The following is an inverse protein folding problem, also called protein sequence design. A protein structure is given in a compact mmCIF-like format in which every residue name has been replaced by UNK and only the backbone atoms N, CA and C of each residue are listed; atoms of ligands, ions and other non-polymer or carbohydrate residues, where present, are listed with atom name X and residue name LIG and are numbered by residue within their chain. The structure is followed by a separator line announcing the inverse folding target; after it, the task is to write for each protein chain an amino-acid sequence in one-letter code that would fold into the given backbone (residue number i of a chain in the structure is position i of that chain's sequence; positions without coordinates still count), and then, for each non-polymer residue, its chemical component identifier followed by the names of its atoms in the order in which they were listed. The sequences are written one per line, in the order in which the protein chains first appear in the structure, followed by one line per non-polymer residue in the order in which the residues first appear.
data_IF_336944259417
#
_entry.id   IF_336944259417
#
_cell.length_a   1.000
_cell.length_b   1.000
_cell.length_c   1.000
_cell.angle_alpha   90.00
_cell.angle_beta   90.00
_cell.angle_gamma   90.00
#
_symmetry.space_group_name_H-M   'P 1'
#
loop_
_entity.id
_entity.type
_entity.pdbx_description
1 polymer ?
#
# COMPACT_ATOMS: atom_id res chain seq x y z
N UNK A 1 0.10 -32.19 38.48
CA UNK A 1 0.86 -31.17 38.07
C UNK A 1 1.88 -31.17 36.11
N UNK A 2 1.72 -32.06 35.77
CA UNK A 2 2.32 -32.45 34.71
C UNK A 2 1.17 -31.69 33.53
N UNK A 3 0.14 -31.54 33.65
CA UNK A 3 -0.51 -30.39 32.92
C UNK A 3 -0.03 -29.01 32.62
N UNK A 4 0.21 -27.86 33.82
CA UNK A 4 0.89 -27.25 33.99
C UNK A 4 2.20 -26.42 33.23
N UNK A 5 2.97 -27.59 33.26
CA UNK A 5 4.36 -28.06 32.62
C UNK A 5 4.70 -27.93 31.21
N UNK A 6 2.98 -28.63 30.63
CA UNK A 6 3.17 -28.65 29.50
C UNK A 6 2.28 -27.29 28.72
N UNK A 7 1.48 -26.93 29.32
CA UNK A 7 0.95 -25.39 28.47
C UNK A 7 2.00 -24.50 29.72
N UNK A 8 2.83 -24.55 29.93
CA UNK A 8 4.14 -23.98 30.24
C UNK A 8 4.94 -23.77 28.91
N UNK A 9 5.75 -24.86 28.74
CA UNK A 9 6.64 -25.30 27.30
C UNK A 9 5.26 -24.57 26.18
N UNK A 10 4.57 -25.02 26.17
CA UNK A 10 3.39 -24.00 24.38
C UNK A 10 3.31 -22.98 24.53
N UNK A 11 3.63 -22.30 25.53
CA UNK A 11 3.41 -20.76 25.77
C UNK A 11 5.14 -20.41 25.41
N UNK A 12 5.91 -20.61 26.21
CA UNK A 12 7.26 -20.54 25.73
C UNK A 12 7.46 -20.24 24.02
N UNK A 13 7.26 -21.91 23.61
CA UNK A 13 7.11 -22.52 22.55
C UNK A 13 6.50 -20.58 21.29
N UNK A 14 5.38 -20.49 21.78
CA UNK A 14 4.73 -19.43 21.01
C UNK A 14 5.37 -18.17 20.81
N UNK A 15 5.80 -17.93 22.30
CA UNK A 15 6.63 -16.42 21.99
C UNK A 15 7.64 -16.32 20.97
N UNK A 16 8.44 -17.76 21.11
CA UNK A 16 9.42 -17.84 20.52
C UNK A 16 9.64 -17.57 19.18
N UNK A 17 8.49 -18.72 18.59
CA UNK A 17 7.92 -18.12 17.10
C UNK A 17 7.60 -16.72 16.77
N UNK A 18 6.95 -16.23 17.62
CA UNK A 18 6.44 -15.07 17.19
C UNK A 18 7.51 -13.95 17.27
N UNK A 19 9.11 -13.95 18.45
CA UNK A 19 9.82 -13.59 18.42
C UNK A 19 11.09 -13.64 17.02
N UNK A 20 11.11 -14.89 16.06
CA UNK A 20 11.70 -15.29 15.06
C UNK A 20 11.13 -14.79 14.09
N UNK A 21 9.59 -14.41 14.08
CA UNK A 21 9.16 -14.15 12.99
C UNK A 21 8.59 -12.19 13.05
N UNK A 22 9.13 -11.62 14.59
CA UNK A 22 9.43 -10.64 14.68
C UNK A 22 10.44 -10.27 14.01
N UNK A 23 11.96 -11.06 14.23
CA UNK A 23 13.00 -10.68 14.23
C UNK A 23 13.45 -10.87 12.56
N UNK A 24 12.66 -12.30 11.60
CA UNK A 24 12.71 -11.76 10.22
C UNK A 24 12.08 -10.71 9.54
N UNK A 25 10.72 -10.20 9.87
CA UNK A 25 10.76 -8.98 9.63
C UNK A 25 11.17 -7.79 9.99
N UNK A 26 11.74 -7.72 10.53
CA UNK A 26 12.74 -6.85 10.93
C UNK A 26 14.15 -6.88 10.15
N UNK A 27 14.41 -7.99 9.89
CA UNK A 27 15.40 -8.06 8.86
C UNK A 27 14.96 -7.74 7.23
N UNK A 28 13.78 -8.24 7.32
CA UNK A 28 13.18 -7.71 5.97
C UNK A 28 13.14 -6.70 5.53
N UNK A 29 12.87 -5.74 6.59
CA UNK A 29 13.29 -3.93 6.42
C UNK A 29 14.13 -3.51 6.89
N UNK A 30 14.90 -3.88 6.79
CA UNK A 30 16.51 -3.85 6.87
C UNK A 30 17.55 -3.69 5.67
N UNK A 31 16.78 -4.93 5.09
CA UNK A 31 17.53 -5.42 3.47
C UNK A 31 17.16 -4.08 1.95
N UNK A 32 16.01 -3.64 2.68
CA UNK A 32 15.52 -2.02 1.53
C UNK A 32 16.78 -0.99 1.43
N UNK A 33 16.93 -0.70 2.92
CA UNK A 33 17.44 0.62 3.14
C UNK A 33 19.02 0.47 2.36
N UNK A 34 19.82 -0.37 1.73
CA UNK A 34 21.40 0.21 1.39
C UNK A 34 21.34 -0.18 0.39
N UNK A 35 20.51 -0.31 -1.05
CA UNK A 35 20.63 -0.16 -2.44
C UNK A 35 20.34 1.29 -3.02
N UNK A 36 21.28 1.90 -2.88
CA UNK A 36 21.05 2.93 -3.84
C UNK A 36 20.51 3.01 -5.55
N UNK A 37 19.90 4.06 -5.50
CA UNK A 37 18.68 4.06 -6.75
C UNK A 37 17.89 2.80 -7.24
N UNK A 38 16.55 3.36 -7.23
CA UNK A 38 15.48 2.64 -7.81
C UNK A 38 14.90 1.18 -7.26
N UNK A 39 14.20 1.51 -5.98
CA UNK A 39 13.28 0.88 -4.97
C UNK A 39 12.19 1.38 -5.17
N UNK A 40 11.10 0.70 -6.22
CA UNK A 40 9.68 0.84 -5.89
C UNK A 40 9.14 0.56 -5.03
N UNK A 41 8.42 1.25 -3.54
CA UNK A 41 8.05 0.71 -2.47
C UNK A 41 7.02 0.00 -2.75
N UNK A 42 7.31 -1.18 -2.36
CA UNK A 42 5.99 -2.21 -1.71
C UNK A 42 5.45 -1.83 -0.87
N UNK A 43 3.98 -1.76 -0.46
CA UNK A 43 3.57 -1.10 0.41
C UNK A 43 2.78 -2.69 1.25
N UNK A 44 3.53 -3.02 2.48
CA UNK A 44 3.53 -4.13 3.16
C UNK A 44 2.20 -4.13 3.30
N UNK A 45 0.96 -4.38 2.58
CA UNK A 45 -0.64 -4.70 3.30
C UNK A 45 -0.24 -5.88 4.30
N UNK A 46 -0.66 -5.60 5.69
CA UNK A 46 -1.21 -6.75 6.54
C UNK A 46 -1.89 -7.71 5.91
N UNK A 47 -2.24 -8.97 5.78
CA UNK A 47 -2.85 -9.75 4.67
C UNK A 47 -4.18 -10.26 5.70
N UNK A 48 -4.20 -9.39 6.54
CA UNK A 48 -5.85 -10.34 7.85
C UNK A 48 -6.32 -8.68 8.15
N UNK A 49 -6.14 -7.91 8.03
CA UNK A 49 -6.65 -6.23 8.29
C UNK A 49 -6.37 -5.07 7.25
N UNK A 50 -7.20 -4.34 6.93
CA UNK A 50 -7.68 -3.36 5.62
C UNK A 50 -6.53 -2.08 5.76
N UNK A 51 -5.55 -2.26 6.85
CA UNK A 51 -4.35 -1.17 7.12
C UNK A 51 -3.10 -1.07 6.42
N UNK A 52 -2.74 0.27 6.19
CA UNK A 52 -1.65 0.84 4.81
C UNK A 52 -0.81 1.36 5.91
N UNK A 53 0.62 0.85 5.95
CA UNK A 53 1.23 1.55 6.67
C UNK A 53 1.85 3.05 5.91
N UNK A 54 1.87 4.38 6.34
CA UNK A 54 2.35 5.21 5.38
C UNK A 54 3.46 5.85 6.44
N UNK A 55 3.84 5.86 7.62
CA UNK A 55 5.00 6.27 8.49
C UNK A 55 4.84 6.52 10.49
N UNK A 56 5.81 6.72 10.22
CA UNK A 56 6.35 6.88 11.59
C UNK A 56 5.71 8.29 12.25
N UNK A 57 4.88 8.26 13.23
CA UNK A 57 4.96 9.29 14.36
C UNK A 57 6.36 10.27 14.72
N UNK A 58 6.36 11.41 14.28
CA UNK A 58 7.44 12.31 14.31
C UNK A 58 7.47 12.81 15.86
N UNK A 59 8.50 14.14 15.70
CA UNK A 59 8.54 15.12 17.69
C UNK A 59 6.69 15.53 17.01
N UNK A 60 6.39 15.99 18.67
CA UNK A 60 5.52 16.99 18.88
C UNK A 60 5.71 18.60 18.42
N UNK A 61 5.09 19.21 17.71
CA UNK A 61 5.59 20.03 17.56
C UNK A 61 4.32 21.65 18.87
N UNK A 62 5.21 22.42 19.48
CA UNK A 62 4.27 23.65 19.86
C UNK A 62 3.94 22.72 21.22
N UNK A 63 2.86 22.90 22.15
CA UNK A 63 2.25 23.13 23.06
C UNK A 63 0.89 22.25 23.06
N UNK A 64 0.08 22.55 21.67
CA UNK A 64 -1.44 22.17 21.31
C UNK A 64 -1.61 21.24 21.25
N UNK A 65 -0.68 20.15 21.22
CA UNK A 65 -0.66 18.40 20.71
C UNK A 65 -0.63 18.09 19.29
N UNK A 66 0.25 19.10 18.35
CA UNK A 66 0.36 18.55 17.30
C UNK A 66 1.73 17.88 16.91
N UNK A 67 1.36 16.97 16.01
CA UNK A 67 2.49 15.86 15.36
C UNK A 67 2.96 15.98 14.66
N UNK A 68 4.18 15.93 13.95
CA UNK A 68 4.66 15.52 12.96
C UNK A 68 4.80 14.19 12.72
N UNK A 69 4.35 14.25 11.15
CA UNK A 69 4.56 12.83 10.60
C UNK A 69 6.02 12.25 9.73
N UNK A 70 6.83 11.54 10.20
CA UNK A 70 7.43 10.95 8.80
C UNK A 70 6.85 9.93 8.06
N UNK A 71 6.33 10.78 6.93
CA UNK A 71 5.90 9.75 5.77
C UNK A 71 6.68 8.89 4.94
N UNK A 72 6.62 8.04 4.33
CA UNK A 72 7.50 7.63 3.57
C UNK A 72 6.65 7.06 1.86
N UNK A 73 5.29 8.09 1.69
CA UNK A 73 4.95 7.61 0.43
C UNK A 73 4.97 9.35 -0.23
N UNK A 74 4.96 8.70 -1.75
CA UNK A 74 5.72 9.26 -2.56
C UNK A 74 4.44 10.99 -2.77
N UNK A 75 3.62 11.27 -2.50
CA UNK A 75 2.35 12.05 -2.50
C UNK A 75 1.87 12.33 -1.36
N UNK A 76 2.06 13.23 -0.95
CA UNK A 76 1.94 13.86 0.75
C UNK A 76 0.11 14.40 0.88
N UNK A 77 -0.23 15.09 -0.74
CA UNK A 77 -1.08 15.53 -0.85
C UNK A 77 -2.41 14.81 -0.80
N UNK A 78 -2.62 13.23 -0.82
CA UNK A 78 -3.38 12.57 -1.22
C UNK A 78 -3.60 12.14 0.60
N UNK A 79 -3.01 12.39 1.68
CA UNK A 79 -3.35 12.28 3.30
C UNK A 79 -4.11 13.72 3.97
N UNK A 80 -3.72 14.78 2.64
CA UNK A 80 -4.33 16.23 3.66
C UNK A 80 -5.88 16.23 3.42
N UNK A 81 -6.43 15.15 2.56
CA UNK A 81 -8.16 15.71 3.33
C UNK A 81 -8.40 14.30 4.10
N UNK A 82 -7.87 13.48 5.05
CA UNK A 82 -8.28 12.03 5.66
C UNK A 82 -8.54 12.84 7.16
N UNK A 83 -9.94 12.57 7.13
CA UNK A 83 -10.42 12.75 8.39
C UNK A 83 -10.24 11.55 9.30
N UNK A 84 -9.07 10.46 9.70
CA UNK A 84 -8.88 10.26 10.78
C UNK A 84 -7.27 9.24 10.08
N UNK A 85 -6.80 8.70 11.17
CA UNK A 85 -5.72 8.05 11.14
C UNK A 85 -5.30 7.10 12.37
N UNK A 86 -4.78 5.71 11.97
CA UNK A 86 -4.21 5.03 13.16
C UNK A 86 -3.02 5.06 13.48
N UNK A 87 -2.72 4.90 14.68
CA UNK A 87 -1.15 4.90 14.97
C UNK A 87 -1.25 3.74 16.31
N UNK A 88 -0.18 3.16 16.04
CA UNK A 88 0.53 2.06 17.26
C UNK A 88 0.23 1.04 16.64
N UNK A 89 0.20 0.14 17.54
CA UNK A 89 0.82 -1.96 17.24
C UNK A 89 -0.99 -2.02 17.54
N UNK A 90 -1.98 -1.58 18.35
CA UNK A 90 -3.19 -1.87 18.56
C UNK A 90 -3.90 -0.87 17.47
N UNK A 91 -3.07 -0.01 16.34
CA UNK A 91 -4.23 0.19 15.30
C UNK A 91 -5.09 1.07 15.91
N UNK A 92 -4.80 2.08 16.76
CA UNK A 92 -5.84 3.21 17.52
C UNK A 92 -5.93 4.03 16.64
N UNK A 93 -7.70 4.53 16.46
CA UNK A 93 -8.05 5.69 15.32
C UNK A 93 -8.06 6.79 16.17
N UNK A 94 -7.25 7.68 15.00
CA UNK A 94 -7.38 9.14 15.81
C UNK A 94 -8.08 10.15 14.35
N UNK A 95 -9.04 10.60 14.96
CA UNK A 95 -9.74 11.66 14.44
C UNK A 95 -8.94 13.19 13.77
N UNK A 96 -8.72 13.83 12.76
CA UNK A 96 -8.07 14.48 12.17
C UNK A 96 -8.54 15.87 12.77
N UNK A 97 -8.52 16.60 13.79
CA UNK A 97 -8.91 17.85 13.85
C UNK A 97 -8.73 19.32 12.74
N UNK A 98 -6.91 18.91 12.23
CA UNK A 98 -6.56 19.76 11.41
C UNK A 98 -4.99 19.53 10.87
N UNK A 99 -5.21 19.81 9.71
CA UNK A 99 -3.78 19.12 8.86
C UNK A 99 -2.79 20.33 8.70
N UNK A 100 -1.69 20.68 8.88
CA UNK A 100 -0.66 21.06 8.05
C UNK A 100 1.14 20.83 7.29
N UNK A 101 0.38 21.37 6.45
CA UNK A 101 1.85 20.66 5.06
C UNK A 101 1.91 22.15 4.46
N UNK A 102 3.91 22.30 4.72
CA UNK A 102 4.41 23.43 3.62
C UNK A 102 5.62 22.29 3.52
N UNK A 103 6.00 23.43 2.34
CA UNK A 103 6.49 21.82 1.50
C UNK A 103 6.64 20.07 1.70
N UNK A 104 7.90 19.72 2.23
CA UNK A 104 8.20 18.43 2.64
C UNK A 104 7.61 17.81 3.56
N UNK A 105 7.45 18.79 4.75
CA UNK A 105 6.92 18.56 6.11
C UNK A 105 4.95 18.51 6.11
N UNK A 106 5.31 17.23 6.70
CA UNK A 106 3.32 16.87 7.35
C UNK A 106 3.46 16.66 9.12
N UNK A 107 2.62 17.36 9.09
CA UNK A 107 2.07 17.49 10.60
C UNK A 107 0.50 17.48 10.75
N UNK A 108 -0.04 16.52 11.86
CA UNK A 108 -1.38 16.70 11.80
C UNK A 108 -1.56 17.03 13.68
N UNK A 109 -3.23 17.41 13.90
CA UNK A 109 -3.30 18.15 14.85
C UNK A 109 -4.68 17.03 15.36
N UNK A 110 -4.69 16.22 16.00
CA UNK A 110 -6.15 15.22 16.43
C UNK A 110 -6.97 16.02 16.81
N UNK A 111 -8.31 15.67 17.50
CA UNK A 111 -9.32 16.06 18.66
C UNK A 111 -8.84 15.44 19.64
N UNK A 112 -8.58 14.47 19.95
CA UNK A 112 -8.00 13.77 20.92
C UNK A 112 -6.82 14.29 21.60
N UNK A 113 -5.56 14.68 20.87
CA UNK A 113 -4.59 15.07 21.24
C UNK A 113 -4.59 16.73 21.66
N UNK A 114 -4.55 16.83 22.82
CA UNK A 114 -5.05 18.06 23.09
C UNK A 114 -3.44 18.82 23.56
N UNK A 115 -2.57 17.99 24.08
CA UNK A 115 -1.10 18.47 24.84
C UNK A 115 0.48 17.60 24.41
N UNK A 116 0.93 18.97 24.70
CA UNK A 116 2.43 18.19 24.21
C UNK A 116 3.44 16.74 24.40
N UNK A 117 2.50 16.63 25.69
CA UNK A 117 2.42 15.21 26.82
C UNK A 117 1.65 14.15 25.96
N UNK A 118 0.89 14.59 25.47
CA UNK A 118 -0.05 13.21 24.88
C UNK A 118 0.61 13.20 23.38
N UNK A 119 1.28 14.11 22.81
CA UNK A 119 1.63 14.11 21.25
C UNK A 119 3.05 13.35 21.62
N UNK A 120 3.67 13.53 22.70
CA UNK A 120 4.88 12.86 23.03
C UNK A 120 4.77 11.41 23.56
N UNK A 121 3.54 10.98 23.96
CA UNK A 121 3.11 9.68 24.05
C UNK A 121 3.12 8.47 22.58
N UNK A 122 2.92 9.49 21.71
CA UNK A 122 2.40 9.05 20.14
C UNK A 122 3.83 8.77 19.35
N UNK A 123 4.84 9.41 19.84
CA UNK A 123 6.15 9.50 19.02
C UNK A 123 6.67 8.15 18.60
N UNK A 124 7.81 8.16 17.51
CA UNK A 124 8.14 6.73 17.37
C UNK A 124 6.89 5.50 17.08
N UNK A 125 5.42 5.65 17.21
CA UNK A 125 4.76 4.45 16.49
C UNK A 125 4.70 5.05 14.98
N UNK A 126 4.14 3.75 14.85
CA UNK A 126 3.73 3.49 13.16
C UNK A 126 2.68 4.06 13.29
N UNK A 127 1.87 4.56 12.27
CA UNK A 127 1.08 5.33 11.35
C UNK A 127 0.46 5.09 10.54
N UNK A 128 -1.14 4.45 9.85
CA UNK A 128 -1.60 3.67 9.35
C UNK A 128 -3.00 4.50 8.64
N UNK A 129 -3.60 4.02 7.66
CA UNK A 129 -4.55 4.43 7.30
C UNK A 129 -5.44 3.02 6.39
N UNK A 130 -6.50 3.00 6.50
CA UNK A 130 -7.99 2.23 5.99
C UNK A 130 -7.55 2.27 4.70
N UNK A 131 -7.34 0.82 3.97
CA UNK A 131 -7.09 0.86 2.75
C UNK A 131 -8.38 1.04 1.40
N UNK A 132 -9.51 1.57 2.07
CA UNK A 132 -10.86 2.04 1.93
C UNK A 132 -10.61 3.63 1.87
N UNK A 133 -9.67 4.28 2.87
CA UNK A 133 -9.81 5.68 2.83
C UNK A 133 -9.10 5.92 1.64
N UNK A 134 -8.37 5.51 1.16
CA UNK A 134 -7.39 5.46 -0.25
C UNK A 134 -8.86 5.56 -1.38
N UNK A 135 -9.14 7.27 -1.58
CA UNK A 135 -9.74 7.17 -2.73
C UNK A 135 -9.40 6.03 -3.50
N UNK A 136 -10.31 5.49 -4.46
CA UNK A 136 -10.49 4.42 -5.02
C UNK A 136 -9.32 5.08 -6.10
N UNK A 137 -8.28 4.37 -6.32
CA UNK A 137 -7.74 4.82 -7.58
C UNK A 137 -8.36 5.05 -8.79
N UNK A 138 -8.68 6.09 -9.21
CA UNK A 138 -9.17 6.80 -10.39
C UNK A 138 -9.05 5.89 -11.28
N UNK A 139 -10.13 4.86 -11.44
CA UNK A 139 -9.91 3.28 -12.21
C UNK A 139 -8.77 2.78 -12.77
N UNK A 140 -7.33 3.16 -12.68
CA UNK A 140 -6.46 3.62 -13.95
C UNK A 140 -5.45 3.38 -13.55
N UNK A 141 -4.76 3.09 -12.66
CA UNK A 141 -3.42 2.86 -11.74
C UNK A 141 -3.50 1.18 -11.25
N UNK A 142 -3.24 0.41 -12.16
CA UNK A 142 -3.14 -1.10 -11.95
C UNK A 142 -1.48 -1.00 -11.68
N UNK A 143 -1.20 -2.10 -10.73
CA UNK A 143 0.00 -2.75 -10.32
C UNK A 143 0.32 -3.47 -11.84
N UNK A 144 1.32 -3.66 -12.22
CA UNK A 144 1.82 -4.50 -13.11
C UNK A 144 1.75 -5.80 -12.99
N UNK A 145 2.16 -6.07 -11.61
CA UNK A 145 1.43 -7.43 -11.11
C UNK A 145 0.30 -8.11 -11.04
N UNK A 146 -0.55 -7.57 -10.98
CA UNK A 146 -2.45 -7.45 -11.29
C UNK A 146 -2.81 -8.03 -12.56
N UNK A 147 -1.99 -7.23 -13.62
CA UNK A 147 -2.61 -7.46 -15.13
C UNK A 147 -1.63 -8.60 -15.75
N UNK A 148 -0.35 -8.91 -15.18
CA UNK A 148 0.21 -10.45 -15.71
C UNK A 148 -0.77 -11.42 -15.93
N UNK A 149 -0.88 -12.43 -17.08
CA UNK A 149 -1.67 -13.65 -16.82
C UNK A 149 -3.07 -12.97 -17.01
N UNK A 150 -3.79 -12.19 -17.17
CA UNK A 150 -5.47 -11.79 -17.39
C UNK A 150 -5.67 -11.92 -18.84
N UNK A 151 -6.55 -12.40 -18.86
CA UNK A 151 -7.24 -12.96 -20.25
C UNK A 151 -7.47 -11.66 -20.78
N UNK A 152 -7.56 -11.50 -22.21
CA UNK A 152 -7.97 -10.32 -23.15
C UNK A 152 -8.89 -10.54 -23.84
N UNK A 153 -9.82 -10.02 -23.61
CA UNK A 153 -11.62 -9.85 -24.71
C UNK A 153 -11.58 -8.18 -24.53
N UNK A 154 -12.54 -8.66 -25.98
CA UNK A 154 -12.79 -7.14 -26.54
C UNK A 154 -14.53 -6.81 -26.03
N UNK A 155 -14.66 -5.25 -26.07
CA UNK A 155 -16.19 -5.47 -25.95
C UNK A 155 -17.38 -6.31 -26.54
N UNK A 156 -17.13 -7.04 -27.66
CA UNK A 156 -17.79 -8.17 -27.88
C UNK A 156 -17.32 -9.14 -27.22
N UNK A 157 -17.26 -9.31 -26.08
CA UNK A 157 -16.65 -10.80 -25.34
C UNK A 157 -15.81 -11.59 -26.36
N UNK A 158 -15.74 -11.28 -27.52
CA UNK A 158 -14.34 -12.02 -28.06
C UNK A 158 -13.08 -12.38 -27.36
N UNK A 159 -12.86 -13.53 -27.20
CA UNK A 159 -11.23 -13.97 -26.46
C UNK A 159 -10.21 -13.38 -27.43
N UNK A 160 -9.21 -12.92 -27.00
CA UNK A 160 -8.32 -12.48 -27.78
C UNK A 160 -7.01 -13.18 -27.26
N UNK A 161 -6.54 -13.47 -26.54
CA UNK A 161 -5.34 -13.73 -26.13
C UNK A 161 -5.15 -13.46 -24.51
N UNK A 162 -4.09 -13.47 -23.90
CA UNK A 162 -3.61 -13.19 -22.33
C UNK A 162 -2.22 -12.28 -22.42
N UNK A 163 -2.19 -11.54 -21.61
CA UNK A 163 -1.01 -10.39 -20.86
C UNK A 163 -0.24 -11.64 -20.65
N UNK A 164 0.97 -11.11 -21.61
CA UNK A 164 2.34 -11.95 -21.32
C UNK A 164 3.52 -11.13 -20.63
N UNK A 165 3.41 -10.13 -20.83
CA UNK A 165 4.26 -8.97 -19.94
C UNK A 165 3.78 -7.43 -20.58
N UNK A 166 4.72 -6.52 -19.54
CA UNK A 166 4.10 -4.89 -19.81
C UNK A 166 5.96 -4.45 -20.11
N UNK A 167 5.52 -3.33 -20.45
CA UNK A 167 6.68 -2.68 -20.68
C UNK A 167 6.20 -1.09 -20.19
N UNK A 168 7.45 -0.79 -19.64
CA UNK A 168 7.52 0.84 -19.63
C UNK A 168 8.48 1.57 -19.82
N UNK A 169 8.61 2.09 -20.91
CA UNK A 169 9.62 3.11 -21.84
C UNK A 169 9.63 4.93 -21.21
N UNK A 170 9.17 5.22 -20.08
CA UNK A 170 9.03 6.18 -19.62
C UNK A 170 8.11 7.17 -20.01
N UNK A 171 7.55 7.04 -21.05
CA UNK A 171 6.09 7.63 -21.43
C UNK A 171 4.90 7.33 -21.07
N UNK A 172 3.94 6.30 -21.51
CA UNK A 172 3.28 5.41 -21.76
C UNK A 172 3.81 3.70 -21.10
N UNK A 173 2.54 2.53 -20.23
CA UNK A 173 3.04 1.39 -20.06
C UNK A 173 2.30 0.41 -21.88
N UNK A 174 3.41 -0.40 -22.30
CA UNK A 174 2.39 -1.21 -23.15
C UNK A 174 2.61 -2.68 -22.82
N UNK A 175 1.73 -2.97 -22.83
CA UNK A 175 1.39 -4.28 -22.68
C UNK A 175 1.42 -5.41 -24.02
N UNK A 176 2.11 -6.57 -23.44
CA UNK A 176 2.31 -7.45 -24.73
C UNK A 176 0.89 -8.86 -24.72
N UNK A 177 0.16 -9.08 -25.59
CA UNK A 177 -0.77 -9.78 -25.55
C UNK A 177 -0.42 -11.02 -26.63
N UNK A 178 -0.46 -12.08 -26.01
CA UNK A 178 0.00 -13.57 -26.76
C UNK A 178 -1.77 -13.44 -27.17
N UNK A 179 -2.17 -13.03 -28.42
CA UNK A 179 -3.04 -13.87 -29.33
C UNK A 179 -3.15 -15.39 -29.07
N UNK A 180 -4.76 -15.72 -29.17
CA UNK A 180 -5.08 -17.55 -29.14
C UNK A 180 -4.49 -17.92 -30.67
N UNK A 181 -4.29 -16.96 -31.84
CA UNK A 181 -3.51 -17.48 -32.96
C UNK A 181 -2.14 -17.23 -33.00
N UNK A 182 -1.26 -17.33 -31.96
CA UNK A 182 0.09 -17.58 -31.28
C UNK A 182 1.03 -16.28 -31.69
N UNK A 183 0.15 -15.11 -32.46
CA UNK A 183 1.12 -13.81 -32.94
C UNK A 183 1.07 -13.19 -31.16
N UNK A 184 2.24 -12.40 -31.64
CA UNK A 184 2.25 -11.43 -29.90
C UNK A 184 1.37 -9.65 -30.83
N UNK A 185 0.63 -8.94 -30.01
CA UNK A 185 0.56 -7.61 -30.29
C UNK A 185 0.97 -6.70 -28.82
N UNK A 186 1.49 -5.39 -29.49
CA UNK A 186 1.70 -5.23 -28.79
C UNK A 186 0.67 -3.66 -28.46
N UNK A 187 0.00 -3.82 -27.55
CA UNK A 187 -1.28 -2.12 -26.90
C UNK A 187 -0.43 -1.25 -26.40
N UNK A 188 -1.06 -0.28 -26.31
CA UNK A 188 -0.70 1.16 -25.46
C UNK A 188 -1.84 0.68 -24.32
N UNK A 189 -1.36 1.16 -23.27
CA UNK A 189 -2.11 0.79 -21.81
C UNK A 189 -2.82 2.14 -21.39
N UNK A 190 -3.64 2.32 -22.48
CA UNK A 190 -3.97 3.82 -22.26
C UNK A 190 -5.87 3.76 -22.75
N UNK A 191 -6.82 4.77 -22.08
CA UNK A 191 -8.19 4.74 -22.31
C UNK A 191 -8.81 4.60 -23.66
N UNK A 192 -7.43 5.10 -24.95
CA UNK A 192 -7.84 4.45 -26.66
C UNK A 192 -7.94 3.39 -26.75
N UNK A 193 -7.48 2.36 -26.07
CA UNK A 193 -7.26 1.31 -25.72
C UNK A 193 -7.87 0.07 -25.16
N UNK A 194 -7.77 0.67 -23.43
CA UNK A 194 -8.32 -0.36 -22.41
C UNK A 194 -9.57 0.30 -22.17
N UNK A 195 -10.46 -0.59 -22.61
CA UNK A 195 -12.45 -0.56 -21.59
C UNK A 195 -12.26 -0.36 -19.96
N UNK A 196 -11.98 -1.39 -19.87
CA UNK A 196 -12.27 -1.72 -18.37
C UNK A 196 -10.86 -2.81 -18.15
N UNK A 197 -10.60 -2.68 -16.91
CA UNK A 197 -9.53 -4.14 -16.14
C UNK A 197 -10.34 -4.06 -15.11
N UNK A 198 -10.40 -5.62 -14.90
CA UNK A 198 -11.32 -6.38 -13.77
C UNK A 198 -9.99 -7.27 -12.98
N UNK A 199 -9.80 -6.88 -12.31
CA UNK A 199 -8.61 -7.43 -11.19
C UNK A 199 -8.79 -9.07 -10.98
N UNK A 200 -7.79 -9.66 -11.75
CA UNK A 200 -7.37 -11.12 -11.18
C UNK A 200 -8.27 -11.77 -12.21
N UNK A 201 -9.16 -11.19 -12.80
CA UNK A 201 -10.04 -12.01 -13.84
C UNK A 201 -9.54 -12.23 -15.79
N UNK A 202 -9.93 -10.98 -15.92
CA UNK A 202 -9.71 -10.12 -17.08
C UNK A 202 -9.26 -8.76 -17.58
N UNK A 203 -8.88 -8.19 -19.17
CA UNK A 203 -8.78 -6.96 -19.48
C UNK A 203 -10.12 -6.61 -20.38
N UNK A 204 -10.68 -5.80 -20.52
CA UNK A 204 -11.44 -5.77 -21.87
C UNK A 204 -10.73 -4.47 -22.72
N UNK A 205 -10.72 -5.12 -24.05
CA UNK A 205 -10.01 -3.43 -24.94
C UNK A 205 -11.17 -3.12 -25.84
N UNK A 206 -11.03 -1.80 -25.90
CA UNK A 206 -11.46 -1.56 -27.53
C UNK A 206 -11.41 -2.31 -28.73
N UNK A 207 -12.60 -2.00 -29.71
CA UNK A 207 -12.17 -3.15 -30.44
C UNK A 207 -11.40 -2.58 -31.54
N UNK A 208 -10.43 -3.03 -31.91
CA UNK A 208 -8.90 -2.92 -32.81
C UNK A 208 -9.39 -3.98 -34.26
N UNK A 209 -8.87 -2.94 -35.07
CA UNK A 209 -8.73 -4.26 -36.55
C UNK A 209 -7.19 -4.98 -36.23
N UNK A 210 -7.37 -6.15 -35.66
CA UNK A 210 -6.39 -6.97 -35.93
C UNK A 210 -6.68 -8.26 -36.91
#
# INVERSE_FOLDING_TARGET
QQRSLRQRKLQQRSLRQRKLQQRSLRQRKLLLTKKKNNVIYSTVVDDENNFIFIGVVGNAKGLKGQILVNYFARDIDKFKSYEYFYIGEDKKKYNVKKHYSFGDSFSLKFIDVKSRDEAENLKNKDIFIDSSQLESLSDENWYHSDLLGLNVETITEKKIGKIKAIYNFGASDIIEVMLNSGKVEMIPFTKDFVYQVIAKKKLIIKEMDI
#
